data_IF_754691139124
#
_entry.id   IF_754691139124
#
_cell.length_a   1.000
_cell.length_b   1.000
_cell.length_c   1.000
_cell.angle_alpha   90.00
_cell.angle_beta   90.00
_cell.angle_gamma   90.00
#
_symmetry.space_group_name_H-M   'P 1'
#
loop_
_entity.id
_entity.type
_entity.pdbx_description
1 polymer ?
#
# COMPACT_ATOMS: atom_id res chain seq x y z
N UNK A 1 43.80 -22.71 -56.37
CA UNK A 1 42.30 -23.34 -55.60
C UNK A 1 42.32 -23.22 -54.24
N UNK A 2 42.97 -22.54 -53.25
CA UNK A 2 42.70 -22.35 -52.07
C UNK A 2 41.91 -21.36 -51.75
N UNK A 3 42.03 -20.19 -52.39
CA UNK A 3 41.53 -18.92 -51.80
C UNK A 3 39.71 -18.68 -51.81
N UNK A 4 39.35 -19.90 -52.35
CA UNK A 4 37.85 -19.68 -52.52
C UNK A 4 36.93 -20.13 -51.23
N UNK A 5 37.96 -21.23 -50.97
CA UNK A 5 36.88 -22.15 -49.67
C UNK A 5 36.97 -21.65 -48.37
N UNK A 6 38.14 -20.33 -48.21
CA UNK A 6 38.18 -19.75 -47.08
C UNK A 6 37.32 -19.14 -46.71
N UNK A 7 37.09 -17.96 -47.98
CA UNK A 7 35.92 -17.00 -48.71
C UNK A 7 34.19 -17.14 -48.20
N UNK A 8 34.31 -18.29 -48.59
CA UNK A 8 32.75 -19.30 -48.16
C UNK A 8 32.96 -19.43 -46.96
N UNK A 9 33.67 -19.74 -46.28
CA UNK A 9 33.56 -20.57 -44.91
C UNK A 9 33.55 -18.92 -43.75
N UNK A 10 34.40 -17.64 -44.01
CA UNK A 10 34.32 -16.46 -43.43
C UNK A 10 32.90 -15.93 -44.09
N UNK A 11 31.99 -16.09 -44.77
CA UNK A 11 30.81 -15.60 -44.72
C UNK A 11 29.50 -16.52 -44.02
N UNK A 12 29.92 -17.61 -44.00
CA UNK A 12 28.77 -18.77 -43.77
C UNK A 12 28.83 -18.01 -41.66
N UNK A 13 30.16 -17.77 -41.70
CA UNK A 13 30.41 -17.63 -40.20
C UNK A 13 29.76 -16.22 -39.76
N UNK A 14 30.11 -15.07 -40.29
CA UNK A 14 29.69 -14.18 -40.14
C UNK A 14 27.68 -13.90 -40.40
N UNK A 15 27.43 -14.95 -41.50
CA UNK A 15 25.97 -14.96 -41.84
C UNK A 15 25.12 -15.91 -40.12
N UNK A 16 25.62 -16.87 -39.52
CA UNK A 16 25.60 -17.38 -39.01
C UNK A 16 25.29 -16.48 -37.28
N UNK A 17 26.36 -16.05 -37.07
CA UNK A 17 27.04 -14.77 -36.40
C UNK A 17 25.71 -13.25 -36.19
N UNK A 18 25.54 -12.88 -37.59
CA UNK A 18 23.87 -12.08 -37.28
C UNK A 18 22.84 -12.36 -36.80
N UNK A 19 22.78 -13.93 -37.31
CA UNK A 19 21.49 -14.65 -37.09
C UNK A 19 21.50 -15.05 -35.43
N UNK A 20 22.41 -15.37 -34.55
CA UNK A 20 22.39 -15.46 -33.67
C UNK A 20 22.04 -14.16 -32.72
N UNK A 21 22.79 -13.32 -33.42
CA UNK A 21 22.55 -11.79 -32.19
C UNK A 21 21.54 -11.09 -32.99
N UNK A 22 20.66 -11.24 -33.90
CA UNK A 22 19.32 -11.31 -34.40
C UNK A 22 18.41 -11.87 -33.07
N UNK A 23 18.47 -13.51 -32.61
CA UNK A 23 17.66 -14.03 -32.21
C UNK A 23 17.62 -13.41 -30.65
N UNK A 24 18.75 -13.55 -30.33
CA UNK A 24 19.22 -12.81 -28.60
C UNK A 24 18.50 -11.05 -28.31
N UNK A 25 18.01 -10.29 -29.63
CA UNK A 25 17.53 -9.24 -29.26
C UNK A 25 15.75 -9.39 -29.04
N UNK A 26 15.79 -10.46 -29.84
CA UNK A 26 14.07 -10.82 -30.31
C UNK A 26 13.61 -11.63 -28.78
N UNK A 27 14.37 -12.06 -27.73
CA UNK A 27 13.77 -12.55 -26.68
C UNK A 27 14.17 -11.19 -25.45
N UNK A 28 14.88 -10.15 -25.71
CA UNK A 28 15.11 -9.10 -24.75
C UNK A 28 14.09 -8.43 -24.85
N UNK A 29 13.15 -8.28 -26.05
CA UNK A 29 11.95 -7.71 -26.18
C UNK A 29 10.73 -8.09 -25.48
N UNK A 30 10.55 -9.75 -26.02
CA UNK A 30 9.22 -10.14 -25.73
C UNK A 30 9.58 -10.22 -23.32
N UNK A 31 10.28 -10.16 -23.18
CA UNK A 31 10.37 -10.11 -21.63
C UNK A 31 10.37 -8.72 -20.98
N UNK A 32 10.33 -7.21 -22.12
CA UNK A 32 10.10 -6.05 -21.24
C UNK A 32 8.86 -6.02 -21.50
N UNK A 33 7.95 -5.90 -22.79
CA UNK A 33 6.42 -6.23 -23.04
C UNK A 33 5.72 -7.04 -21.95
N UNK A 34 6.27 -8.20 -21.40
CA UNK A 34 5.65 -9.14 -20.63
C UNK A 34 5.95 -8.47 -19.07
N UNK A 35 6.75 -7.28 -18.87
CA UNK A 35 6.65 -6.99 -17.71
C UNK A 35 6.56 -5.66 -17.49
N UNK A 36 6.37 -5.47 -18.84
CA UNK A 36 5.39 -3.88 -19.01
C UNK A 36 4.12 -3.87 -18.60
N UNK A 37 3.33 -4.84 -19.46
CA UNK A 37 1.77 -5.42 -19.53
C UNK A 37 1.63 -5.50 -18.06
N UNK A 38 2.46 -6.49 -17.64
CA UNK A 38 2.30 -7.10 -15.65
C UNK A 38 2.08 -5.64 -14.98
N UNK A 39 3.15 -4.45 -15.10
CA UNK A 39 2.55 -3.58 -14.47
C UNK A 39 2.09 -2.54 -14.68
N UNK A 40 1.02 -2.29 -16.26
CA UNK A 40 0.08 -1.65 -16.22
C UNK A 40 -1.19 -2.71 -16.00
N UNK A 41 -1.27 -3.92 -15.65
CA UNK A 41 -2.62 -4.36 -15.63
C UNK A 41 -2.47 -4.24 -13.83
N UNK A 42 -1.00 -3.97 -13.21
CA UNK A 42 -1.29 -3.84 -11.30
C UNK A 42 -1.61 -2.52 -10.88
N UNK A 43 -1.06 -1.74 -11.82
CA UNK A 43 -1.82 0.11 -12.12
C UNK A 43 -3.40 0.11 -12.02
N UNK A 44 -3.87 -1.02 -12.60
CA UNK A 44 -5.44 -0.52 -13.26
C UNK A 44 -6.24 -1.13 -11.62
N UNK A 45 -5.42 -1.74 -10.90
CA UNK A 45 -6.10 -2.22 -9.65
C UNK A 45 -6.01 -1.19 -8.75
N UNK A 46 -7.45 -0.76 -8.25
CA UNK A 46 -7.77 0.44 -7.32
C UNK A 46 -7.21 0.03 -6.18
N UNK A 47 -6.40 1.04 -5.74
CA UNK A 47 -5.17 0.64 -4.38
C UNK A 47 -6.61 2.01 -3.19
N UNK A 48 -6.58 1.40 -2.31
CA UNK A 48 -7.19 2.83 -1.16
C UNK A 48 -5.79 3.36 -0.04
N UNK A 49 -6.49 4.47 0.03
CA UNK A 49 -5.94 4.88 1.10
C UNK A 49 -6.52 5.64 1.95
N UNK A 50 -6.12 5.63 3.20
CA UNK A 50 -6.85 6.11 4.33
C UNK A 50 -6.23 7.12 5.52
N UNK A 51 -6.55 8.54 5.54
CA UNK A 51 -6.07 9.05 6.68
C UNK A 51 -6.76 9.51 7.75
N UNK A 52 -6.48 9.55 8.74
CA UNK A 52 -7.65 9.73 9.99
C UNK A 52 -6.92 11.26 10.69
N UNK A 53 -7.80 11.83 10.75
CA UNK A 53 -7.41 13.52 11.20
C UNK A 53 -7.75 13.62 12.66
N UNK A 54 -6.92 13.76 13.83
CA UNK A 54 -7.39 13.64 15.41
C UNK A 54 -7.92 15.04 15.46
N UNK A 55 -8.57 15.05 16.74
CA UNK A 55 -8.38 16.38 16.96
C UNK A 55 -7.55 16.91 17.84
N UNK A 56 -7.04 16.12 18.79
CA UNK A 56 -5.72 16.27 19.20
C UNK A 56 -4.29 15.16 19.57
N UNK A 57 -3.41 15.96 19.70
CA UNK A 57 -2.01 15.20 19.69
C UNK A 57 -2.03 14.39 20.91
N UNK A 58 -2.14 14.67 21.78
CA UNK A 58 -1.96 14.00 23.21
C UNK A 58 -3.10 13.97 23.35
N UNK A 59 -3.70 12.83 24.14
CA UNK A 59 -4.90 12.70 25.48
C UNK A 59 -5.07 12.16 26.83
N UNK A 60 -5.97 12.10 27.55
CA UNK A 60 -5.78 11.93 28.94
C UNK A 60 -6.56 10.44 28.79
N UNK A 61 -6.47 9.74 30.07
CA UNK A 61 -7.08 8.10 30.20
C UNK A 61 -9.15 8.54 30.58
N UNK A 62 -9.75 8.00 30.05
CA UNK A 62 -10.91 9.09 30.41
C UNK A 62 -11.46 9.77 29.64
N UNK A 63 -10.65 10.16 28.79
CA UNK A 63 -11.08 10.93 27.35
C UNK A 63 -11.43 10.40 25.90
N UNK A 64 -11.75 10.84 24.86
CA UNK A 64 -12.42 10.63 23.86
C UNK A 64 -11.05 11.33 22.76
N UNK A 65 -10.90 10.09 21.92
CA UNK A 65 -10.05 10.14 20.93
C UNK A 65 -11.26 10.66 19.58
N UNK A 66 -11.43 12.05 19.32
CA UNK A 66 -12.37 11.92 18.16
C UNK A 66 -11.58 11.89 16.87
N UNK A 67 -12.60 11.88 15.34
CA UNK A 67 -11.42 11.17 14.67
C UNK A 67 -12.52 11.25 13.32
N UNK A 68 -11.58 11.93 12.15
CA UNK A 68 -12.45 11.73 11.13
C UNK A 68 -11.56 10.97 9.71
N UNK A 69 -12.40 10.34 9.01
CA UNK A 69 -11.37 9.15 8.29
C UNK A 69 -11.64 10.08 6.68
N UNK A 70 -10.72 9.67 6.20
CA UNK A 70 -10.72 10.38 4.40
C UNK A 70 -9.89 9.19 3.89
N UNK A 71 -11.04 8.78 2.80
CA UNK A 71 -10.43 7.45 2.16
C UNK A 71 -10.80 8.06 0.54
N UNK A 72 -9.78 7.85 0.22
CA UNK A 72 -9.12 7.97 -1.42
C UNK A 72 -8.55 6.99 -2.16
N UNK A 73 -8.62 6.86 -3.33
CA UNK A 73 -7.75 6.06 -4.39
C UNK A 73 -6.46 6.69 -4.64
N UNK A 74 -5.57 5.66 -4.00
CA UNK A 74 -4.43 6.20 -3.30
C UNK A 74 -3.14 6.62 -5.08
N UNK A 75 -3.68 6.00 -6.27
CA UNK A 75 -3.08 6.46 -7.27
C UNK A 75 -3.79 7.70 -7.97
N UNK A 76 -4.87 8.26 -7.70
CA UNK A 76 -5.71 9.83 -8.58
C UNK A 76 -5.96 10.66 -7.01
N UNK A 77 -5.59 10.32 -5.35
CA UNK A 77 -6.17 11.07 -4.49
C UNK A 77 -7.47 11.75 -4.52
N UNK A 78 -8.45 10.99 -5.73
CA UNK A 78 -9.77 11.33 -5.84
C UNK A 78 -10.78 10.22 -4.42
N UNK A 79 -11.78 10.67 -4.34
CA UNK A 79 -13.33 10.41 -3.58
C UNK A 79 -13.35 9.56 -4.01
N UNK A 80 -12.96 8.47 -4.68
CA UNK A 80 -13.95 7.81 -5.51
C UNK A 80 -13.09 6.19 -5.39
N UNK A 81 -12.53 5.94 -4.00
CA UNK A 81 -12.66 4.83 -3.36
C UNK A 81 -13.96 3.75 -3.04
N UNK A 82 -13.41 2.34 -3.07
CA UNK A 82 -14.74 1.81 -3.70
C UNK A 82 -15.49 0.93 -2.18
N UNK A 83 -14.73 0.84 -0.94
CA UNK A 83 -14.81 0.84 0.52
C UNK A 83 -16.01 1.42 1.05
N UNK A 84 -16.92 1.08 1.51
CA UNK A 84 -18.05 2.18 1.99
C UNK A 84 -17.96 1.87 4.12
N UNK A 85 -16.99 0.76 3.84
CA UNK A 85 -16.29 0.61 5.85
C UNK A 85 -14.66 1.02 6.01
N UNK A 86 -14.82 1.81 6.79
CA UNK A 86 -13.59 1.72 7.41
C UNK A 86 -13.22 0.90 9.01
N UNK A 87 -12.43 0.04 9.46
CA UNK A 87 -11.56 -0.23 10.46
C UNK A 87 -10.71 0.38 11.29
N UNK A 88 -10.53 0.90 12.54
CA UNK A 88 -9.49 1.50 13.31
C UNK A 88 -9.43 0.72 14.15
N UNK A 89 -8.29 0.81 14.49
CA UNK A 89 -8.08 -0.04 16.25
C UNK A 89 -7.33 1.01 17.03
N UNK A 90 -7.21 1.15 18.01
CA UNK A 90 -6.57 1.21 19.27
C UNK A 90 -5.97 0.37 19.80
N UNK A 91 -4.50 0.53 19.95
CA UNK A 91 -3.27 -0.61 20.01
C UNK A 91 -2.42 -0.41 21.07
N UNK A 92 -2.21 -0.75 21.50
CA UNK A 92 -0.96 -0.66 23.09
C UNK A 92 0.72 -1.27 22.55
N UNK A 93 1.37 -0.78 23.50
CA UNK A 93 2.58 -0.89 23.21
C UNK A 93 3.15 -2.14 23.02
N UNK A 94 2.26 -2.95 23.56
CA UNK A 94 2.22 -4.67 23.51
C UNK A 94 1.83 -5.79 22.27
N UNK A 95 1.30 -4.32 21.47
CA UNK A 95 0.48 -4.92 20.09
C UNK A 95 -0.92 -5.36 20.31
N UNK A 96 -1.68 -5.25 21.92
CA UNK A 96 -2.76 -5.68 22.10
C UNK A 96 -3.62 -4.79 21.49
N UNK A 97 -5.26 -5.12 20.88
CA UNK A 97 -5.89 -4.23 20.53
C UNK A 97 -6.82 -3.97 22.04
N UNK A 98 -6.73 -2.44 22.14
CA UNK A 98 -7.61 -1.79 22.95
C UNK A 98 -9.15 -2.04 22.82
N UNK A 99 -9.34 -1.13 21.50
CA UNK A 99 -10.11 -1.08 21.04
C UNK A 99 -10.55 -1.81 19.21
N UNK A 100 -11.51 -1.88 18.66
CA UNK A 100 -11.41 -1.94 17.35
C UNK A 100 -12.85 -1.52 16.89
N UNK A 101 -12.75 -0.52 16.20
CA UNK A 101 -14.19 0.19 15.42
C UNK A 101 -14.60 -0.34 13.63
N UNK A 102 -15.76 -0.80 13.84
CA UNK A 102 -16.36 -0.54 11.74
C UNK A 102 -16.79 0.69 11.58
N UNK A 103 -16.72 1.19 10.72
CA UNK A 103 -17.58 2.37 10.77
C UNK A 103 -17.73 2.53 9.67
N UNK A 104 -18.94 2.90 9.15
CA UNK A 104 -19.91 3.02 7.87
C UNK A 104 -19.67 4.56 7.40
N UNK A 105 -19.13 4.28 5.92
CA UNK A 105 -19.68 6.23 5.24
C UNK A 105 -21.01 6.55 5.75
N UNK A 106 -21.02 7.57 5.86
CA UNK A 106 -22.45 8.51 6.28
C UNK A 106 -22.11 9.60 4.91
N UNK A 107 -23.19 10.77 5.06
CA UNK A 107 -23.26 11.78 4.48
C UNK A 107 -22.18 12.84 4.69
N UNK A 108 -21.32 12.73 5.90
CA UNK A 108 -20.51 13.61 6.80
C UNK A 108 -18.95 12.60 6.65
N UNK A 109 -18.84 11.72 5.42
CA UNK A 109 -17.62 10.65 5.87
C UNK A 109 -17.63 9.62 6.84
N UNK A 110 -16.42 8.77 6.90
CA UNK A 110 -16.22 8.76 8.34
C UNK A 110 -15.77 9.34 9.58
N UNK A 111 -17.06 9.10 10.61
CA UNK A 111 -16.12 9.54 11.52
C UNK A 111 -16.97 8.91 12.85
N UNK A 112 -16.26 9.05 13.75
CA UNK A 112 -16.32 8.13 15.18
C UNK A 112 -15.21 8.78 16.42
N UNK A 113 -15.39 7.77 17.68
CA UNK A 113 -14.43 8.54 18.66
C UNK A 113 -14.33 7.04 19.44
N UNK A 114 -13.09 7.58 19.73
CA UNK A 114 -12.51 6.20 21.16
C UNK A 114 -12.67 6.74 22.36
N UNK A 115 -13.14 5.84 22.81
CA UNK A 115 -13.81 6.20 24.45
C UNK A 115 -12.61 5.51 25.51
N UNK A 116 -11.51 6.55 25.69
CA UNK A 116 -10.64 5.73 26.59
C UNK A 116 -10.70 5.26 28.23
N UNK A 117 -10.97 4.01 28.21
CA UNK A 117 -11.64 4.30 30.02
C UNK A 117 -10.50 4.85 31.26
N UNK A 118 -11.09 5.41 32.09
CA UNK A 118 -10.24 5.93 33.07
C UNK A 118 -9.38 5.29 33.36
N UNK A 119 -9.13 4.29 33.87
CA UNK A 119 -8.14 2.92 34.45
C UNK A 119 -7.29 2.43 33.04
N UNK A 120 -6.94 3.27 31.80
CA UNK A 120 -6.02 3.01 30.90
C UNK A 120 -4.71 3.23 31.24
N UNK A 121 -3.80 2.74 31.10
CA UNK A 121 -2.31 2.79 31.78
C UNK A 121 -1.70 4.11 30.70
N UNK A 122 -0.94 5.41 31.49
CA UNK A 122 -0.26 5.94 30.74
C UNK A 122 0.52 5.28 29.87
N UNK A 123 0.95 5.75 28.48
CA UNK A 123 1.94 5.33 27.99
C UNK A 123 1.84 5.63 26.17
N UNK A 124 2.73 5.00 25.30
CA UNK A 124 2.68 5.02 24.08
C UNK A 124 1.68 4.12 23.48
N UNK A 125 0.27 4.63 22.64
CA UNK A 125 -0.36 3.54 21.81
C UNK A 125 -0.14 4.15 20.39
N UNK A 126 -1.22 3.47 19.66
CA UNK A 126 -0.88 3.87 18.54
C UNK A 126 -2.56 3.65 17.93
N UNK A 127 -3.02 4.35 16.61
CA UNK A 127 -4.04 3.98 15.65
C UNK A 127 -3.52 3.46 14.64
N UNK A 128 -3.99 2.45 14.61
CA UNK A 128 -4.35 2.16 12.94
C UNK A 128 -5.49 2.19 12.52
N UNK A 129 -5.59 2.33 10.80
CA UNK A 129 -6.32 2.67 10.21
C UNK A 129 -6.79 1.71 9.05
N UNK A 130 -7.57 1.17 8.31
CA UNK A 130 -7.26 0.47 7.23
C UNK A 130 -8.95 0.17 6.50
N UNK A 131 -9.03 -0.33 5.57
CA UNK A 131 -9.89 -1.02 4.57
C UNK A 131 -10.17 -2.67 4.53
N UNK A 132 -10.78 -3.50 4.48
CA UNK A 132 -10.53 -4.70 3.91
C UNK A 132 -10.16 -4.73 2.88
N UNK A 133 -10.01 -4.15 1.38
CA UNK A 133 -9.47 -3.98 0.36
C UNK A 133 -8.35 -3.92 0.26
N UNK A 134 -7.39 -2.76 1.46
CA UNK A 134 -6.22 -2.48 1.99
C UNK A 134 -5.51 -4.16 2.54
N UNK A 135 -6.36 -4.60 3.00
CA UNK A 135 -5.80 -6.32 3.70
C UNK A 135 -5.25 -7.13 2.62
N UNK A 136 -5.48 -7.04 1.04
CA UNK A 136 -4.63 -6.72 -0.10
C UNK A 136 -3.32 -6.67 -0.30
N UNK A 137 -3.12 -5.40 0.17
CA UNK A 137 -1.93 -5.25 0.59
C UNK A 137 -1.01 -5.29 1.37
N UNK A 138 0.41 -4.50 1.49
CA UNK A 138 1.22 -4.64 2.60
C UNK A 138 0.74 -3.98 3.67
N UNK A 139 0.64 -4.91 4.76
CA UNK A 139 0.31 -3.58 6.04
C UNK A 139 1.11 -1.95 6.03
N UNK A 140 2.38 -1.67 5.46
CA UNK A 140 3.16 -0.72 5.74
C UNK A 140 2.05 0.48 5.07
N UNK A 141 0.80 0.07 4.24
CA UNK A 141 -0.12 1.06 3.72
C UNK A 141 -1.24 1.55 4.22
N UNK A 142 -1.26 0.91 5.31
CA UNK A 142 -2.50 1.00 6.64
C UNK A 142 -1.66 2.13 7.21
N UNK A 143 -3.03 2.98 7.91
CA UNK A 143 -2.50 4.65 8.10
C UNK A 143 -2.54 4.15 9.11
N UNK A 144 -1.13 4.72 10.16
CA UNK A 144 -1.23 4.53 11.08
C UNK A 144 -0.37 5.66 12.26
N UNK A 145 -0.91 5.61 13.33
CA UNK A 145 -0.10 7.25 14.20
C UNK A 145 0.03 6.74 15.72
N UNK A 146 1.11 7.32 16.20
CA UNK A 146 1.49 7.15 17.27
C UNK A 146 0.67 8.10 18.20
N UNK A 147 0.05 7.68 19.77
CA UNK A 147 -0.54 8.68 20.16
C UNK A 147 0.02 8.33 21.58
N UNK A 148 -0.21 9.64 22.58
CA UNK A 148 0.79 9.46 23.91
C UNK A 148 -0.63 9.62 24.84
N UNK A 149 -0.91 8.42 25.50
CA UNK A 149 -2.15 8.79 27.09
C UNK A 149 -1.24 9.31 28.20
N UNK A 150 -1.66 9.90 28.73
CA UNK A 150 -1.37 10.52 30.16
C UNK A 150 -2.81 9.79 30.92
N UNK A 151 -2.15 9.29 32.18
CA UNK A 151 -3.00 9.04 33.52
C UNK A 151 -2.74 10.14 34.68
N UNK A 152 -3.27 10.64 34.86
CA UNK A 152 -3.37 11.57 36.26
C UNK A 152 -3.79 10.78 37.59
N UNK A 153 -3.60 9.23 37.43
CA UNK A 153 -4.27 8.88 38.81
C UNK A 153 -2.86 8.48 39.34
#
# INVERSE_FOLDING_TARGET
MKNITTLQCKRSITAFLGVLLYFSSLSAQTMQDTIIAHFSLMERIPKEKLYLHLDKPFYGAGEKIWFKGYLVNANTHQDNAQSNFIITELINRSDSIVERKKIRRDSLGFHNAFTLPATLPAGDYYLRGYTNWMLNDDPDFFYSRNIKIGNSI
#
